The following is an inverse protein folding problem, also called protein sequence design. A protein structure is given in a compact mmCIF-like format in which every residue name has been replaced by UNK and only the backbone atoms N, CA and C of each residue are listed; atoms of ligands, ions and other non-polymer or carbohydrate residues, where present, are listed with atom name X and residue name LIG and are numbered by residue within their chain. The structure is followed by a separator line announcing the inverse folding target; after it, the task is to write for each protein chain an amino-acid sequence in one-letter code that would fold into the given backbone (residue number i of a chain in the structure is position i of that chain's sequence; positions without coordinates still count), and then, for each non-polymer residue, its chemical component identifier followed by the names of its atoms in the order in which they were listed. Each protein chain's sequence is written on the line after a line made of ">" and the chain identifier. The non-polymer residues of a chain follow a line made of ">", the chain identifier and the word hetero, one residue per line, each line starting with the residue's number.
data_IF_065561215287
#
_entry.id   IF_065561215287
#
_cell.length_a   1.000
_cell.length_b   1.000
_cell.length_c   1.000
_cell.angle_alpha   90.00
_cell.angle_beta   90.00
_cell.angle_gamma   90.00
#
_symmetry.space_group_name_H-M   'P 1'
#
loop_
_entity.id
_entity.type
_entity.pdbx_description
1 polymer ?
#
# COMPACT_ATOMS: atom_id res chain seq x y z
N UNK A 1 -12.09 29.98 15.54
CA UNK A 1 -11.51 29.37 13.97
C UNK A 1 -11.66 27.46 13.85
N UNK A 2 -12.44 26.70 13.90
CA UNK A 2 -12.49 25.95 14.53
C UNK A 2 -11.16 25.09 13.83
N UNK A 3 -10.51 24.43 14.62
CA UNK A 3 -9.12 23.85 14.42
C UNK A 3 -9.60 22.39 13.76
N UNK A 4 -10.66 21.70 13.64
CA UNK A 4 -11.52 20.57 13.81
C UNK A 4 -13.05 20.68 13.56
N UNK A 5 -13.29 20.33 12.71
CA UNK A 5 -14.72 20.28 12.62
C UNK A 5 -15.59 18.68 11.98
N UNK A 6 -15.57 17.85 13.26
CA UNK A 6 -15.97 16.70 12.96
C UNK A 6 -16.59 16.05 14.06
N UNK A 7 -17.23 14.99 13.06
CA UNK A 7 -18.42 14.07 14.11
C UNK A 7 -17.75 12.58 13.84
N UNK A 8 -17.23 12.25 15.16
CA UNK A 8 -16.40 10.64 15.58
C UNK A 8 -17.96 9.91 16.56
N UNK A 9 -17.86 8.85 15.73
CA UNK A 9 -18.61 7.76 16.65
C UNK A 9 -17.23 6.62 16.49
N UNK A 10 -17.06 5.92 17.91
CA UNK A 10 -16.05 4.89 17.79
C UNK A 10 -16.58 3.74 19.26
N UNK A 11 -16.75 2.83 18.22
CA UNK A 11 -17.05 1.39 19.58
C UNK A 11 -15.97 0.62 19.58
N UNK A 12 -14.71 0.49 20.86
CA UNK A 12 -14.38 -0.45 21.23
C UNK A 12 -15.10 -1.92 21.85
N UNK A 13 -14.25 -2.91 21.30
CA UNK A 13 -14.41 -4.25 22.57
C UNK A 13 -12.80 -4.55 22.72
N UNK A 14 -13.23 -5.26 24.06
CA UNK A 14 -11.59 -5.98 24.66
C UNK A 14 -11.90 -6.95 24.71
N UNK A 15 -10.62 -7.92 24.93
CA UNK A 15 -10.49 -9.62 24.81
C UNK A 15 -9.20 -9.62 25.39
N UNK A 16 -8.98 -9.80 26.40
CA UNK A 16 -7.75 -10.23 27.46
C UNK A 16 -7.22 -8.91 27.72
N UNK A 17 -8.34 -8.01 28.30
CA UNK A 17 -7.46 -6.44 28.40
C UNK A 17 -6.83 -5.84 26.99
N UNK A 18 -6.81 -6.24 26.06
CA UNK A 18 -6.38 -5.85 24.34
C UNK A 18 -7.13 -5.42 23.48
N UNK A 19 -7.52 -4.52 22.83
CA UNK A 19 -8.98 -3.77 21.88
C UNK A 19 -8.48 -4.94 21.08
N UNK A 20 -9.82 -5.78 21.13
CA UNK A 20 -10.02 -6.85 19.73
C UNK A 20 -10.81 -6.37 18.52
N UNK A 21 -11.58 -5.88 19.07
CA UNK A 21 -12.45 -4.91 17.74
C UNK A 21 -12.55 -3.00 17.71
N UNK A 22 -12.54 -2.70 16.68
CA UNK A 22 -12.72 -1.70 16.39
C UNK A 22 -13.73 -0.74 15.72
N UNK A 23 -14.54 -0.40 15.48
CA UNK A 23 -15.69 0.15 14.67
C UNK A 23 -15.71 1.48 14.87
N UNK A 24 -15.26 2.65 13.67
CA UNK A 24 -15.26 3.76 13.26
C UNK A 24 -15.93 4.53 12.44
N UNK A 25 -16.54 5.48 12.92
CA UNK A 25 -16.85 6.63 11.70
C UNK A 25 -17.42 7.70 12.20
N UNK A 26 -16.16 8.43 11.08
CA UNK A 26 -15.76 9.83 11.41
C UNK A 26 -16.45 10.52 10.27
N UNK A 27 -17.16 11.56 10.14
CA UNK A 27 -17.59 12.75 9.13
C UNK A 27 -16.99 13.88 9.26
N UNK A 28 -15.64 14.33 8.61
CA UNK A 28 -14.65 15.15 8.68
C UNK A 28 -14.94 16.54 7.87
N UNK A 29 -15.44 17.45 8.48
CA UNK A 29 -15.40 18.71 7.51
C UNK A 29 -14.10 19.14 7.29
N UNK A 30 -13.24 19.14 8.37
CA UNK A 30 -12.68 20.31 8.56
C UNK A 30 -11.37 19.39 9.63
N UNK A 31 -10.14 19.47 9.24
CA UNK A 31 -9.25 18.74 10.20
C UNK A 31 -7.81 19.19 9.96
N UNK A 32 -7.29 19.85 11.11
CA UNK A 32 -5.87 20.55 10.29
C UNK A 32 -4.29 19.58 11.47
N UNK A 33 -3.89 19.03 10.46
CA UNK A 33 -2.75 18.14 11.11
C UNK A 33 -1.71 18.69 11.94
N UNK A 34 -1.29 19.62 12.42
CA UNK A 34 -0.81 20.53 13.06
C UNK A 34 -1.29 20.40 14.70
N UNK A 35 -2.82 19.97 14.55
CA UNK A 35 -3.18 19.46 15.82
C UNK A 35 -2.64 18.68 16.41
N UNK A 36 -2.18 17.29 15.89
CA UNK A 36 -1.77 16.16 16.05
C UNK A 36 0.05 16.53 16.34
N UNK A 37 0.59 17.60 16.40
CA UNK A 37 2.25 17.60 16.55
C UNK A 37 2.90 16.85 15.23
N UNK A 38 2.52 17.03 14.50
CA UNK A 38 2.83 16.63 12.69
C UNK A 38 3.92 17.32 12.56
N UNK A 39 4.89 16.97 12.94
CA UNK A 39 6.18 18.17 12.26
C UNK A 39 6.99 17.80 11.29
N UNK A 40 6.06 17.39 9.60
CA UNK A 40 6.64 16.84 8.98
C UNK A 40 5.80 17.71 7.12
N UNK A 41 6.19 17.51 6.19
CA UNK A 41 5.57 18.37 5.12
C UNK A 41 4.33 18.40 4.92
N UNK A 42 3.45 17.10 5.94
CA UNK A 42 1.64 17.24 5.59
C UNK A 42 1.36 18.23 6.94
N UNK A 43 2.43 18.78 7.83
CA UNK A 43 2.15 19.61 9.07
C UNK A 43 0.69 20.93 8.73
N UNK A 44 0.56 21.24 7.25
CA UNK A 44 0.05 22.43 7.07
C UNK A 44 -1.10 22.02 6.14
N UNK A 45 -1.31 20.57 6.23
CA UNK A 45 -2.58 19.81 5.21
C UNK A 45 -3.66 20.49 6.12
N UNK A 46 -4.74 20.50 5.39
CA UNK A 46 -6.06 20.17 5.79
C UNK A 46 -6.73 18.87 5.11
N UNK A 47 -7.43 18.25 6.00
CA UNK A 47 -7.95 17.13 5.71
C UNK A 47 -9.72 17.28 5.77
N UNK A 48 -10.31 16.95 4.86
CA UNK A 48 -11.88 17.03 4.98
C UNK A 48 -12.22 14.73 4.25
N UNK A 49 -13.55 14.81 5.06
CA UNK A 49 -14.07 13.31 3.94
C UNK A 49 -14.79 12.25 5.44
N UNK A 50 -14.78 11.70 4.60
CA UNK A 50 -15.94 10.51 5.57
C UNK A 50 -14.86 9.22 5.45
N UNK A 51 -14.80 8.87 6.88
CA UNK A 51 -14.15 7.72 7.26
C UNK A 51 -14.95 6.79 8.01
N UNK A 52 -14.73 5.59 7.40
CA UNK A 52 -15.38 4.33 8.13
C UNK A 52 -14.70 3.13 8.32
N UNK A 53 -14.47 2.51 9.56
CA UNK A 53 -13.28 1.52 10.30
C UNK A 53 -14.28 0.42 11.03
N UNK A 54 -14.09 -0.86 10.27
CA UNK A 54 -14.53 -2.16 11.01
C UNK A 54 -13.59 -3.44 11.01
N UNK A 55 -12.90 -3.26 12.32
CA UNK A 55 -11.63 -4.29 12.70
C UNK A 55 -12.08 -4.77 13.51
N UNK A 56 -11.49 -6.46 13.32
CA UNK A 56 -11.86 -7.04 14.29
C UNK A 56 -10.63 -8.08 14.76
N UNK A 57 -10.54 -9.00 15.57
CA UNK A 57 -9.62 -9.89 15.74
C UNK A 57 -8.09 -8.98 15.95
N UNK A 58 -8.17 -7.55 16.64
CA UNK A 58 -6.97 -7.50 16.47
C UNK A 58 -6.02 -7.90 17.33
N UNK A 59 -6.48 -8.45 18.65
CA UNK A 59 -5.19 -9.13 19.58
C UNK A 59 -4.89 -10.94 19.45
N UNK A 60 -5.32 -10.90 18.10
CA UNK A 60 -4.75 -12.05 17.07
C UNK A 60 -3.47 -12.14 16.50
N UNK A 61 -2.87 -13.05 15.75
CA UNK A 61 -1.91 -13.08 14.60
C UNK A 61 -2.77 -12.77 13.25
N UNK A 62 -4.47 -12.91 13.23
CA UNK A 62 -4.72 -13.18 11.56
C UNK A 62 -5.93 -11.70 12.07
N UNK A 63 -5.34 -10.73 12.34
CA UNK A 63 -6.50 -9.47 11.98
C UNK A 63 -7.96 -9.59 11.05
N UNK A 64 -8.81 -8.81 11.16
CA UNK A 64 -9.44 -9.18 9.81
C UNK A 64 -10.31 -7.31 10.41
N UNK A 65 -10.40 -6.78 8.97
CA UNK A 65 -11.56 -6.12 8.57
C UNK A 65 -11.51 -4.84 7.18
N UNK A 66 -12.10 -3.93 7.78
CA UNK A 66 -12.29 -3.28 6.87
C UNK A 66 -12.20 -1.24 6.77
N UNK A 67 -11.20 -0.57 5.63
CA UNK A 67 -11.41 0.88 5.95
C UNK A 67 -11.86 1.27 4.61
N UNK A 68 -12.90 2.38 4.55
CA UNK A 68 -13.26 2.61 3.85
C UNK A 68 -13.12 4.14 4.18
N UNK A 69 -12.81 5.26 2.87
CA UNK A 69 -12.49 6.39 2.50
C UNK A 69 -13.50 6.89 1.39
N UNK A 70 -14.12 7.91 1.92
CA UNK A 70 -15.37 8.93 0.87
C UNK A 70 -14.97 9.94 0.67
N UNK A 71 -14.94 10.35 -0.19
CA UNK A 71 -15.02 12.18 -0.50
C UNK A 71 -13.74 13.18 0.05
N UNK A 72 -12.69 12.37 0.18
CA UNK A 72 -11.49 12.27 1.31
C UNK A 72 -10.39 13.52 0.39
N UNK A 73 -10.55 14.52 0.91
CA UNK A 73 -9.94 15.83 0.34
C UNK A 73 -8.82 16.24 1.38
N UNK A 74 -7.09 16.10 0.34
CA UNK A 74 -6.12 17.47 1.43
C UNK A 74 -6.34 18.26 0.34
N UNK A 75 -6.20 19.84 1.65
CA UNK A 75 -6.33 20.89 1.05
C UNK A 75 -4.87 21.47 1.82
N UNK A 76 -4.15 21.95 0.61
CA UNK A 76 -2.36 22.70 1.26
C UNK A 76 -1.48 21.93 1.65
N UNK A 77 -1.62 20.53 0.80
CA UNK A 77 -0.33 19.42 0.80
C UNK A 77 0.69 19.87 0.69
N UNK A 78 1.30 18.68 0.82
CA UNK A 78 3.43 19.18 0.23
C UNK A 78 3.42 19.52 -1.15
N UNK A 79 2.72 18.44 -1.66
CA UNK A 79 2.78 18.58 -2.78
C UNK A 79 1.21 19.26 -3.52
N UNK A 80 0.94 20.04 -3.14
CA UNK A 80 -0.84 20.54 -3.89
C UNK A 80 -1.86 19.61 -3.10
N UNK A 81 -3.28 19.84 -3.84
CA UNK A 81 -4.39 19.52 -3.48
C UNK A 81 -5.01 18.31 -4.02
N UNK A 82 -5.61 17.47 -3.48
CA UNK A 82 -5.56 16.38 -3.82
C UNK A 82 -7.33 16.02 -3.25
N UNK A 83 -8.38 15.00 -4.37
CA UNK A 83 -9.32 14.52 -4.21
C UNK A 83 -9.54 13.43 -4.25
N UNK A 84 -9.89 12.19 -3.37
CA UNK A 84 -9.70 11.06 -3.32
C UNK A 84 -11.51 10.64 -3.06
N UNK A 85 -11.88 9.93 -4.33
CA UNK A 85 -13.41 10.21 -3.72
C UNK A 85 -14.00 8.68 -3.26
N UNK A 86 -13.00 7.48 -3.75
CA UNK A 86 -13.07 6.67 -3.17
C UNK A 86 -12.18 5.31 -2.55
N UNK A 87 -11.91 4.99 -1.10
CA UNK A 87 -10.79 4.29 -0.98
C UNK A 87 -11.47 3.10 -0.01
N UNK A 88 -11.05 1.62 -0.33
CA UNK A 88 -11.93 0.69 -0.19
C UNK A 88 -10.96 0.44 0.28
N UNK A 89 -10.10 -0.35 1.81
CA UNK A 89 -9.26 -1.78 2.29
C UNK A 89 -9.89 -2.13 2.78
N UNK A 90 -9.50 -3.59 2.60
CA UNK A 90 -9.89 -5.13 3.33
C UNK A 90 -8.99 -5.93 3.08
N UNK A 91 -8.99 -6.52 4.84
CA UNK A 91 -8.36 -7.97 5.34
C UNK A 91 -9.09 -8.68 5.47
N UNK A 92 -8.84 -9.98 5.07
CA UNK A 92 -9.74 -11.09 5.22
C UNK A 92 -8.76 -12.39 5.07
N UNK A 93 -9.30 -13.09 6.57
CA UNK A 93 -8.19 -14.36 6.74
C UNK A 93 -9.15 -15.17 5.64
N UNK A 94 -7.85 -15.97 4.62
CA UNK A 94 -8.80 -17.12 3.93
C UNK A 94 -8.45 -18.62 4.59
N UNK A 95 -8.26 -19.89 3.63
CA UNK A 95 -8.00 -20.81 4.80
C UNK A 95 -6.49 -21.05 4.57
N UNK A 96 -5.81 -21.89 5.30
CA UNK A 96 -4.83 -22.09 5.60
C UNK A 96 -3.16 -21.16 6.19
N UNK A 97 -3.75 -20.21 7.01
CA UNK A 97 -3.14 -19.48 7.92
C UNK A 97 -2.86 -18.12 6.72
N UNK A 98 -3.66 -17.98 5.16
CA UNK A 98 -3.41 -17.08 4.64
C UNK A 98 -4.26 -15.89 5.07
N UNK A 99 -4.06 -14.76 4.61
CA UNK A 99 -5.01 -14.01 4.33
C UNK A 99 -5.03 -13.06 2.99
N UNK A 100 -5.75 -12.52 2.38
CA UNK A 100 -6.35 -11.59 1.34
C UNK A 100 -6.20 -10.31 1.43
N UNK A 101 -5.48 -9.09 1.27
CA UNK A 101 -5.87 -7.91 1.15
C UNK A 101 -6.14 -7.35 0.31
N UNK A 102 -7.31 -6.53 -0.15
CA UNK A 102 -7.66 -5.74 -0.61
C UNK A 102 -7.62 -4.36 -1.01
N UNK A 103 -6.98 -3.83 -2.25
CA UNK A 103 -7.41 -1.80 -2.02
C UNK A 103 -8.38 -1.89 -3.31
N UNK A 104 -9.02 -1.12 -3.32
CA UNK A 104 -9.58 -0.45 -4.32
C UNK A 104 -10.04 1.10 -4.26
N UNK A 105 -9.68 2.06 -5.15
CA UNK A 105 -9.83 3.35 -5.22
C UNK A 105 -9.94 3.88 -6.68
N UNK A 106 -9.72 4.92 -7.01
CA UNK A 106 -9.83 5.95 -7.84
C UNK A 106 -8.69 6.04 -8.98
N UNK A 107 -7.14 5.11 -7.96
CA UNK A 107 -6.18 5.50 -8.47
C UNK A 107 -5.54 4.12 -8.39
N UNK A 108 -6.06 2.96 -7.95
CA UNK A 108 -5.49 2.16 -7.79
C UNK A 108 -6.54 0.92 -7.34
N UNK A 109 -6.41 -0.47 -7.78
CA UNK A 109 -6.79 -1.39 -7.45
C UNK A 109 -5.87 -2.48 -7.20
N UNK A 110 -5.67 -3.27 -6.17
CA UNK A 110 -4.65 -4.05 -5.66
C UNK A 110 -5.09 -5.65 -4.56
N UNK A 111 -4.72 -6.56 -5.03
CA UNK A 111 -5.17 -7.91 -4.20
C UNK A 111 -4.04 -8.74 -3.94
N UNK A 112 -3.49 -8.73 -2.73
CA UNK A 112 -2.42 -9.66 -2.16
C UNK A 112 -2.82 -10.04 -1.04
N UNK A 113 -2.41 -12.30 -1.24
CA UNK A 113 -3.01 -13.36 -0.90
C UNK A 113 -1.45 -13.80 -0.29
N UNK A 114 -1.53 -14.26 1.14
CA UNK A 114 -0.74 -14.78 1.41
C UNK A 114 -0.47 -14.47 2.94
N UNK A 115 0.77 -14.44 3.83
CA UNK A 115 1.16 -14.36 5.06
C UNK A 115 1.41 -12.78 5.30
N UNK A 116 0.24 -12.08 5.82
CA UNK A 116 0.42 -10.51 5.44
C UNK A 116 0.38 -9.90 6.74
N UNK A 117 1.05 -10.73 7.79
CA UNK A 117 1.49 -9.63 8.89
C UNK A 117 2.67 -8.72 8.93
N UNK A 118 1.89 -7.25 9.61
CA UNK A 118 3.33 -6.15 9.38
C UNK A 118 4.80 -6.67 9.31
N UNK A 119 4.83 -7.56 10.43
CA UNK A 119 6.51 -7.72 10.54
C UNK A 119 6.49 -9.19 9.08
N UNK A 120 5.81 -9.76 9.15
CA UNK A 120 6.03 -10.79 7.89
C UNK A 120 6.42 -10.03 6.39
N UNK A 121 5.89 -9.38 5.92
CA UNK A 121 5.51 -8.11 4.88
C UNK A 121 7.02 -7.78 4.90
N UNK A 122 7.12 -7.27 6.23
CA UNK A 122 8.11 -5.99 6.40
C UNK A 122 9.99 -7.25 6.29
N UNK A 123 9.85 -8.22 6.55
CA UNK A 123 11.33 -9.43 6.58
C UNK A 123 11.29 -9.59 5.46
N UNK A 124 10.28 -10.32 4.68
CA UNK A 124 10.20 -10.55 2.93
C UNK A 124 10.42 -9.66 2.30
N UNK A 125 9.82 -8.41 2.17
CA UNK A 125 10.79 -7.56 1.11
C UNK A 125 12.41 -6.98 1.58
N UNK A 126 12.81 -6.97 3.03
CA UNK A 126 13.87 -6.97 3.10
C UNK A 126 14.56 -8.29 2.71
N UNK A 127 14.13 -9.03 2.43
CA UNK A 127 15.17 -10.14 2.23
C UNK A 127 14.96 -10.47 0.58
N UNK A 128 14.24 -10.33 -0.10
CA UNK A 128 13.79 -10.07 -1.78
C UNK A 128 15.12 -9.20 -2.26
N UNK A 129 15.11 -7.93 -1.69
CA UNK A 129 15.87 -6.48 -1.81
C UNK A 129 17.23 -6.95 -1.41
N UNK A 130 17.90 -7.67 -0.42
CA UNK A 130 18.96 -8.08 0.15
C UNK A 130 19.56 -9.10 -0.83
N UNK A 131 18.47 -9.78 -1.56
CA UNK A 131 18.96 -11.19 -2.30
C UNK A 131 19.16 -10.22 -4.13
N UNK A 132 18.26 -9.19 -4.46
CA UNK A 132 18.28 -8.91 -5.56
C UNK A 132 19.92 -7.72 -5.48
N UNK A 133 20.05 -6.98 -4.47
CA UNK A 133 20.58 -5.81 -4.52
C UNK A 133 21.31 -5.84 -2.72
N UNK A 134 22.52 -6.60 -2.62
CA UNK A 134 22.96 -7.47 -1.39
C UNK A 134 23.54 -6.14 -0.65
N UNK A 135 24.04 -5.11 -1.28
CA UNK A 135 24.67 -3.77 -0.70
C UNK A 135 23.83 -2.85 -0.61
N UNK A 136 22.34 -2.49 -1.23
CA UNK A 136 21.76 -1.64 -0.85
C UNK A 136 20.78 -1.63 0.60
N UNK A 137 20.38 -2.89 1.45
CA UNK A 137 19.79 -2.77 2.58
C UNK A 137 20.83 -4.16 3.83
N UNK A 138 20.84 -3.30 4.68
CA UNK A 138 21.09 -4.45 5.71
C UNK A 138 20.63 -5.82 5.69
N UNK A 139 21.33 -7.02 5.93
CA UNK A 139 20.51 -8.64 6.09
C UNK A 139 19.58 -8.37 7.18
N UNK A 140 18.93 -9.00 6.92
CA UNK A 140 17.63 -9.14 7.37
C UNK A 140 17.79 -9.73 8.76
N UNK A 141 17.41 -9.36 10.10
CA UNK A 141 17.51 -10.20 11.28
C UNK A 141 16.92 -11.56 11.49
N UNK A 142 15.73 -11.98 10.67
CA UNK A 142 15.02 -13.45 10.65
C UNK A 142 15.28 -13.07 8.75
N UNK A 143 15.47 -14.81 8.40
CA UNK A 143 14.84 -15.35 7.31
C UNK A 143 13.40 -15.38 7.10
N UNK A 144 13.00 -15.31 6.06
CA UNK A 144 11.41 -15.19 5.87
C UNK A 144 11.12 -16.65 5.38
N UNK A 145 10.13 -17.42 6.60
CA UNK A 145 9.61 -18.90 6.15
C UNK A 145 9.92 -19.29 4.64
N UNK A 146 9.67 -20.76 4.35
CA UNK A 146 10.33 -21.45 3.07
C UNK A 146 8.62 -21.86 2.43
N UNK A 147 7.71 -21.35 3.62
CA UNK A 147 6.36 -21.55 2.95
C UNK A 147 5.39 -19.63 2.95
N UNK A 148 6.08 -18.58 3.18
CA UNK A 148 6.34 -17.60 2.90
C UNK A 148 5.96 -17.15 1.87
N UNK A 149 4.70 -17.18 1.19
CA UNK A 149 4.46 -16.93 -0.46
C UNK A 149 3.31 -15.89 -0.55
N UNK A 150 3.74 -15.08 -1.33
CA UNK A 150 2.68 -13.98 -1.69
C UNK A 150 2.13 -13.97 -3.04
N UNK A 151 1.06 -13.67 -3.24
CA UNK A 151 0.08 -13.93 -4.85
C UNK A 151 0.07 -12.23 -4.79
N UNK A 152 0.31 -11.34 -5.65
CA UNK A 152 -0.13 -10.04 -6.13
C UNK A 152 -0.29 -9.55 -7.30
N UNK A 153 -1.47 -9.26 -7.66
CA UNK A 153 -2.07 -8.61 -8.75
C UNK A 153 -2.63 -7.02 -8.22
N UNK A 154 -2.00 -6.40 -8.84
CA UNK A 154 -2.45 -4.38 -8.66
C UNK A 154 -2.28 -3.96 -10.19
N UNK A 155 -2.90 -2.92 -10.37
CA UNK A 155 -3.49 -1.90 -11.06
C UNK A 155 -3.61 -0.67 -10.64
N UNK A 156 -2.70 0.37 -10.84
CA UNK A 156 -2.49 1.42 -10.82
C UNK A 156 -3.32 2.41 -11.98
N UNK A 157 -4.13 2.69 -11.72
CA UNK A 157 -4.71 3.37 -12.65
C UNK A 157 -4.64 5.01 -13.03
N UNK A 158 -4.30 5.77 -11.85
CA UNK A 158 -3.80 6.99 -12.45
C UNK A 158 -2.66 7.53 -11.40
N UNK A 159 -2.03 8.08 -11.75
CA UNK A 159 -0.82 8.23 -11.54
C UNK A 159 -0.15 9.93 -10.34
N UNK A 160 -1.64 10.16 -10.93
CA UNK A 160 -1.59 11.71 -10.18
C UNK A 160 -1.70 11.62 -8.24
N UNK A 161 -2.06 10.36 -7.83
CA UNK A 161 -2.25 10.32 -6.50
C UNK A 161 -0.67 9.63 -6.16
N UNK A 162 0.39 9.60 -6.91
CA UNK A 162 1.54 9.19 -6.45
C UNK A 162 2.15 10.52 -6.29
N UNK A 163 2.10 11.44 -7.57
CA UNK A 163 2.48 12.91 -6.90
C UNK A 163 2.26 13.88 -5.73
N UNK A 164 0.85 13.53 -5.91
CA UNK A 164 0.01 14.54 -4.48
C UNK A 164 0.79 13.70 -3.28
N UNK A 165 0.31 12.59 -2.88
CA UNK A 165 0.20 12.40 -1.96
C UNK A 165 1.99 11.53 -1.56
N UNK A 166 2.98 11.50 -2.01
CA UNK A 166 4.23 11.03 -1.92
C UNK A 166 5.64 11.86 -2.39
N UNK A 167 5.09 12.79 -3.59
CA UNK A 167 5.57 13.81 -4.27
C UNK A 167 6.88 13.08 -5.89
N UNK A 168 6.13 11.54 -6.14
CA UNK A 168 6.96 10.97 -7.39
C UNK A 168 6.31 11.47 -8.48
N UNK A 169 6.96 12.31 -9.09
CA UNK A 169 6.88 12.74 -10.29
C UNK A 169 6.98 11.63 -11.37
N UNK A 170 5.60 10.45 -11.77
CA UNK A 170 5.72 9.28 -12.74
C UNK A 170 4.50 9.68 -13.32
N UNK A 171 4.23 9.90 -14.67
CA UNK A 171 3.33 9.84 -15.47
C UNK A 171 2.82 8.15 -16.16
N UNK A 172 1.70 7.61 -15.76
CA UNK A 172 1.40 6.53 -16.26
C UNK A 172 0.14 6.20 -17.49
N UNK A 173 0.22 6.00 -18.67
CA UNK A 173 -0.78 6.19 -19.90
C UNK A 173 -1.88 4.71 -19.08
N UNK A 174 -2.70 4.91 -18.73
CA UNK A 174 -3.93 3.47 -19.42
C UNK A 174 -3.49 2.55 -18.39
N UNK A 175 -2.48 3.25 -17.32
CA UNK A 175 -1.61 2.01 -16.16
C UNK A 175 -1.16 1.36 -16.10
N UNK A 176 -0.47 1.44 -14.83
CA UNK A 176 0.49 -0.10 -15.00
C UNK A 176 0.16 -1.16 -13.48
N UNK A 177 0.70 -2.53 -14.72
CA UNK A 177 -0.15 -3.42 -13.72
C UNK A 177 1.26 -4.21 -13.51
N UNK A 178 0.87 -4.78 -12.13
CA UNK A 178 1.67 -5.82 -11.56
C UNK A 178 1.16 -6.83 -11.35
N UNK A 179 1.67 -7.94 -11.32
CA UNK A 179 1.37 -9.48 -11.27
C UNK A 179 2.37 -10.64 -10.81
N UNK A 180 2.28 -11.69 -9.97
CA UNK A 180 2.99 -12.44 -9.71
C UNK A 180 3.01 -13.25 -8.63
N UNK A 181 4.02 -14.18 -8.58
CA UNK A 181 3.90 -14.91 -7.19
C UNK A 181 5.50 -14.51 -6.47
N UNK A 182 5.89 -13.85 -5.10
CA UNK A 182 6.86 -13.94 -4.82
C UNK A 182 7.11 -15.14 -3.52
N UNK A 183 7.78 -16.07 -3.60
CA UNK A 183 8.42 -16.72 -1.59
C UNK A 183 9.70 -16.22 -1.17
N UNK A 184 9.25 -15.40 -0.36
CA UNK A 184 10.62 -14.26 0.32
C UNK A 184 11.57 -15.49 1.11
N UNK A 185 10.99 -16.53 1.61
CA UNK A 185 12.25 -17.49 2.01
C UNK A 185 12.64 -18.33 1.10
N UNK A 186 11.91 -19.07 0.41
CA UNK A 186 12.73 -19.61 -0.54
C UNK A 186 13.19 -19.20 -2.15
N UNK A 187 13.27 -17.67 -2.10
CA UNK A 187 12.99 -16.47 -3.22
C UNK A 187 12.68 -17.28 -4.53
N UNK A 188 11.77 -18.19 -4.71
CA UNK A 188 10.88 -18.17 -6.16
C UNK A 188 10.15 -17.08 -5.69
N UNK A 189 10.82 -16.38 -7.53
CA UNK A 189 9.66 -14.98 -7.52
C UNK A 189 9.46 -15.65 -9.19
N UNK A 190 8.04 -14.70 -9.46
CA UNK A 190 7.45 -14.80 -10.68
C UNK A 190 7.11 -12.96 -10.53
N UNK A 191 7.92 -12.05 -10.97
CA UNK A 191 7.21 -10.44 -11.42
C UNK A 191 7.00 -10.02 -12.49
N UNK A 192 5.85 -9.48 -12.57
CA UNK A 192 5.74 -8.77 -14.21
C UNK A 192 5.31 -7.43 -13.84
N UNK A 193 5.45 -6.24 -14.35
CA UNK A 193 5.35 -5.14 -14.25
C UNK A 193 5.29 -4.57 -16.09
N UNK A 194 4.55 -3.99 -15.94
CA UNK A 194 4.24 -3.55 -17.14
C UNK A 194 2.78 -2.10 -17.50
N UNK A 195 3.57 -1.71 -18.34
CA UNK A 195 2.40 -0.09 -18.45
C UNK A 195 2.63 0.12 -20.28
N UNK A 196 1.52 0.57 -20.63
CA UNK A 196 1.49 1.13 -22.27
C UNK A 196 2.33 2.41 -22.19
N UNK A 197 2.73 3.29 -21.26
CA UNK A 197 3.38 4.39 -21.62
C UNK A 197 3.51 4.40 -19.91
N UNK A 198 5.10 4.87 -19.83
CA UNK A 198 5.64 5.78 -18.35
C UNK A 198 6.39 7.02 -18.80
N UNK A 199 6.24 8.36 -17.98
CA UNK A 199 6.41 9.35 -18.58
C UNK A 199 7.34 9.78 -17.03
N UNK A 200 8.87 9.58 -17.11
CA UNK A 200 9.45 9.93 -15.96
C UNK A 200 10.73 11.25 -16.56
N UNK A 201 10.49 12.17 -15.84
CA UNK A 201 11.66 13.19 -15.45
C UNK A 201 11.64 13.69 -17.52
N UNK A 202 10.90 13.93 -18.12
CA UNK A 202 10.79 14.66 -19.42
C UNK A 202 11.00 13.37 -20.65
N UNK A 203 11.08 11.85 -19.82
CA UNK A 203 11.80 10.95 -20.94
C UNK A 203 10.40 10.04 -21.17
N UNK A 204 9.90 9.94 -22.09
CA UNK A 204 8.99 8.97 -22.72
C UNK A 204 9.35 7.33 -22.75
N UNK A 205 8.64 6.64 -21.82
CA UNK A 205 8.91 5.30 -22.34
C UNK A 205 7.55 4.53 -22.61
N UNK A 206 7.26 3.97 -23.70
CA UNK A 206 6.45 2.75 -24.94
C UNK A 206 6.69 1.80 -24.41
N UNK A 207 5.13 0.84 -23.93
CA UNK A 207 5.52 -0.55 -23.45
C UNK A 207 6.90 -1.13 -22.55
N UNK A 208 6.94 -0.30 -21.37
CA UNK A 208 7.34 -0.46 -20.57
C UNK A 208 7.10 -2.00 -19.66
N UNK A 209 8.25 -2.60 -19.71
CA UNK A 209 8.13 -3.90 -18.70
C UNK A 209 9.49 -4.11 -17.99
N UNK A 210 9.03 -4.81 -17.26
CA UNK A 210 9.95 -5.47 -16.02
C UNK A 210 9.64 -7.19 -16.02
N UNK A 211 10.00 -7.72 -16.11
CA UNK A 211 9.94 -9.25 -15.71
C UNK A 211 11.22 -9.62 -15.12
N UNK A 212 10.28 -9.99 -13.38
CA UNK A 212 11.44 -10.38 -12.25
C UNK A 212 11.54 -11.81 -12.15
N UNK A 213 12.25 -12.79 -12.26
CA UNK A 213 12.28 -14.48 -12.37
C UNK A 213 13.16 -14.92 -11.08
N UNK A 214 13.07 -15.71 -10.48
CA UNK A 214 14.26 -15.84 -9.46
C UNK A 214 14.04 -17.20 -8.50
N UNK A 215 15.12 -17.72 -8.69
CA UNK A 215 14.99 -19.14 -7.71
C UNK A 215 15.81 -18.80 -6.21
N UNK A 216 16.49 -19.78 -5.34
CA UNK A 216 17.40 -19.80 -3.78
C UNK A 216 18.71 -18.60 -4.65
N UNK A 217 18.96 -18.89 -5.95
CA UNK A 217 20.47 -18.20 -5.44
C UNK A 217 20.68 -17.38 -6.67
N UNK A 218 19.35 -17.27 -7.72
CA UNK A 218 19.50 -16.41 -9.00
C UNK A 218 18.15 -15.57 -9.40
N UNK A 219 18.86 -14.61 -9.65
CA UNK A 219 17.38 -13.53 -9.89
C UNK A 219 18.02 -13.49 -11.56
N UNK A 220 16.63 -13.55 -12.49
CA UNK A 220 17.42 -12.32 -13.74
C UNK A 220 16.22 -11.50 -13.49
N UNK A 221 16.63 -10.51 -14.30
CA UNK A 221 15.72 -9.21 -14.64
C UNK A 221 15.97 -8.58 -15.87
N UNK A 222 14.52 -8.76 -16.21
CA UNK A 222 14.77 -8.50 -18.32
C UNK A 222 13.98 -6.95 -17.61
N UNK A 223 14.60 -5.78 -18.43
CA UNK A 223 13.48 -4.63 -18.29
C UNK A 223 13.70 -4.41 -19.88
N UNK A 224 12.62 -4.24 -20.47
CA UNK A 224 12.71 -3.87 -21.85
C UNK A 224 11.85 -2.25 -22.11
N UNK A 225 12.07 -1.31 -22.89
CA UNK A 225 11.13 -0.18 -22.84
C UNK A 225 11.78 0.38 -24.24
N UNK A 226 10.74 0.79 -25.01
CA UNK A 226 10.88 2.03 -26.12
C UNK A 226 11.44 3.28 -25.78
N UNK A 227 11.68 3.91 -26.20
CA UNK A 227 12.34 5.75 -25.44
C UNK A 227 11.77 6.09 -26.77
N UNK A 228 10.67 7.53 -26.81
CA UNK A 228 9.92 7.92 -27.99
C UNK A 228 11.21 9.36 -28.04
#
# INVERSE_FOLDING_TARGET
>A
DPIANLELSTRLSLKNKKINQIKLSANVQRFDAKILGINNAFAKAIYSGNIQANLSQLSTNMPHGEVELKQFNITDGPHGNYNLQQLQASLYNCSNNKQQFSINSDFIDAKITGQLTPKKIQNGIQCIINKCLPGLMPRPQQMAAKDEEWNINAHLKQSEAFEKLFGINVSVQEGLHVQGTVNAGSGRTSLSVFANQIDVVGQSFTRPSIYLSGTDSLYHCLIQAHIK
#
